data_IF_674054101497
#
_entry.id   IF_674054101497
#
_cell.length_a   1.000
_cell.length_b   1.000
_cell.length_c   1.000
_cell.angle_alpha   90.00
_cell.angle_beta   90.00
_cell.angle_gamma   90.00
#
_symmetry.space_group_name_H-M   'P 1'
#
loop_
_entity.id
_entity.type
_entity.pdbx_description
1 polymer ?
#
# COMPACT_ATOMS: atom_id res chain seq x y z
N UNK A 1 -13.47 23.15 -12.27
CA UNK A 1 -14.55 22.11 -13.43
C UNK A 1 -15.37 22.98 -12.57
N UNK A 2 -16.05 23.40 -13.35
CA UNK A 2 -18.05 24.31 -12.87
C UNK A 2 -18.54 22.75 -12.60
N UNK A 3 -19.90 23.14 -11.64
CA UNK A 3 -20.65 22.26 -10.88
C UNK A 3 -21.49 21.70 -12.16
N UNK A 4 -21.95 22.19 -13.27
CA UNK A 4 -22.83 21.46 -14.64
C UNK A 4 -21.48 20.62 -15.35
N UNK A 5 -20.08 20.64 -15.43
CA UNK A 5 -19.37 20.13 -16.10
C UNK A 5 -19.06 18.44 -14.69
N UNK A 6 -19.26 18.86 -13.60
CA UNK A 6 -18.69 17.92 -12.50
C UNK A 6 -20.23 16.78 -12.83
N UNK A 7 -21.56 17.03 -13.04
CA UNK A 7 -22.66 16.62 -13.19
C UNK A 7 -22.38 15.89 -14.22
N UNK A 8 -22.65 16.35 -15.15
CA UNK A 8 -22.33 15.25 -16.35
C UNK A 8 -21.41 14.90 -16.72
N UNK A 9 -19.93 15.20 -16.09
CA UNK A 9 -19.23 13.88 -16.30
C UNK A 9 -19.19 12.50 -15.02
N UNK A 10 -20.18 13.06 -14.17
CA UNK A 10 -20.67 11.44 -13.22
C UNK A 10 -21.40 11.25 -13.85
N UNK A 11 -22.66 11.72 -14.77
CA UNK A 11 -23.64 10.76 -15.04
C UNK A 11 -22.97 9.86 -16.79
N UNK A 12 -22.34 10.77 -17.28
CA UNK A 12 -20.83 10.13 -18.41
C UNK A 12 -20.75 8.72 -17.95
N UNK A 13 -20.13 8.75 -16.75
CA UNK A 13 -19.34 7.65 -15.85
C UNK A 13 -20.05 6.35 -15.41
N UNK A 14 -21.68 6.50 -14.54
CA UNK A 14 -22.29 5.97 -14.68
C UNK A 14 -23.17 4.95 -15.77
N UNK A 15 -23.55 6.11 -16.70
CA UNK A 15 -24.06 5.33 -18.30
C UNK A 15 -22.64 4.45 -18.74
N UNK A 16 -22.15 4.63 -18.88
CA UNK A 16 -20.92 3.94 -19.12
C UNK A 16 -20.79 2.20 -18.49
N UNK A 17 -20.38 3.16 -16.98
CA UNK A 17 -20.43 1.63 -16.36
C UNK A 17 -21.57 0.93 -16.22
N UNK A 18 -22.98 1.41 -16.39
CA UNK A 18 -24.27 0.30 -16.76
C UNK A 18 -23.84 -0.37 -18.11
N UNK A 19 -23.96 0.35 -19.22
CA UNK A 19 -23.47 -0.52 -20.08
C UNK A 19 -22.74 -1.56 -20.36
N UNK A 20 -21.50 -1.51 -19.60
CA UNK A 20 -20.20 -2.72 -19.29
C UNK A 20 -20.98 -3.66 -18.85
N UNK A 21 -21.97 -3.04 -17.83
CA UNK A 21 -22.70 -4.26 -16.54
C UNK A 21 -23.72 -5.35 -17.70
N UNK A 22 -24.51 -4.58 -18.55
CA UNK A 22 -25.44 -5.03 -19.28
C UNK A 22 -24.52 -6.17 -20.00
N UNK A 23 -23.43 -5.90 -20.51
CA UNK A 23 -22.33 -6.84 -20.98
C UNK A 23 -21.63 -7.78 -20.63
N UNK A 24 -22.64 -8.15 -19.18
CA UNK A 24 -22.05 -8.84 -18.49
C UNK A 24 -20.80 -9.11 -17.78
N UNK A 25 -20.13 -7.95 -17.77
CA UNK A 25 -18.44 -7.20 -17.37
C UNK A 25 -18.38 -6.31 -16.38
N UNK A 26 -17.83 -6.81 -15.16
CA UNK A 26 -17.61 -5.78 -14.43
C UNK A 26 -16.96 -4.48 -14.79
N UNK A 27 -16.84 -3.58 -14.49
CA UNK A 27 -16.31 -2.04 -15.23
C UNK A 27 -15.15 -1.76 -14.33
N UNK A 28 -14.32 -2.60 -14.26
CA UNK A 28 -13.40 -2.10 -13.30
C UNK A 28 -12.04 -1.22 -13.89
N UNK A 29 -11.47 -1.29 -15.29
CA UNK A 29 -10.89 -0.50 -15.70
C UNK A 29 -11.46 1.37 -15.52
N UNK A 30 -13.01 1.35 -15.73
CA UNK A 30 -13.44 2.93 -15.49
C UNK A 30 -13.51 3.04 -14.20
N UNK A 31 -13.68 2.34 -13.08
CA UNK A 31 -13.87 2.71 -11.97
C UNK A 31 -12.26 2.65 -11.51
N UNK A 32 -11.57 2.75 -12.04
CA UNK A 32 -10.28 2.58 -11.44
C UNK A 32 -9.17 3.69 -11.85
N UNK A 33 -10.13 4.81 -12.91
CA UNK A 33 -9.93 5.92 -13.35
C UNK A 33 -10.38 6.64 -12.73
N UNK A 34 -11.42 6.75 -11.67
CA UNK A 34 -11.70 7.61 -11.12
C UNK A 34 -10.86 7.77 -9.76
N UNK A 35 -10.45 8.65 -9.41
CA UNK A 35 -9.29 8.61 -8.45
C UNK A 35 -9.87 9.80 -7.32
N UNK A 36 -11.35 10.29 -7.42
CA UNK A 36 -12.06 10.85 -6.15
C UNK A 36 -13.16 9.96 -5.83
N UNK A 37 -12.54 9.49 -3.98
CA UNK A 37 -13.24 8.18 -3.70
C UNK A 37 -14.70 8.27 -3.56
N UNK A 38 -15.06 9.75 -3.21
CA UNK A 38 -16.63 10.22 -3.32
C UNK A 38 -17.44 10.29 -4.33
N UNK A 39 -16.70 10.41 -5.38
CA UNK A 39 -17.07 10.02 -7.21
C UNK A 39 -17.34 8.82 -7.23
N UNK A 40 -16.09 7.56 -6.84
CA UNK A 40 -16.33 6.82 -7.06
C UNK A 40 -17.30 5.83 -6.04
N UNK A 41 -17.82 6.23 -4.78
CA UNK A 41 -18.53 5.42 -4.12
C UNK A 41 -20.05 6.12 -4.80
N UNK A 42 -20.08 7.02 -5.14
CA UNK A 42 -21.54 7.31 -6.16
C UNK A 42 -21.88 6.82 -7.19
N UNK A 43 -20.63 6.83 -7.59
CA UNK A 43 -21.13 5.49 -9.20
C UNK A 43 -20.84 4.59 -9.13
N UNK A 44 -20.90 3.48 -8.24
CA UNK A 44 -20.58 2.45 -7.65
C UNK A 44 -22.14 1.94 -7.27
N UNK A 45 -23.03 3.03 -6.09
CA UNK A 45 -24.10 3.01 -5.57
C UNK A 45 -24.71 3.48 -6.93
N UNK A 46 -24.98 4.28 -7.55
CA UNK A 46 -26.04 4.45 -8.81
C UNK A 46 -25.67 3.81 -10.38
N UNK A 47 -24.52 2.77 -10.52
CA UNK A 47 -24.75 1.09 -11.24
C UNK A 47 -25.40 0.13 -10.62
N UNK A 48 -25.98 0.21 -9.02
CA UNK A 48 -26.39 -0.49 -8.80
C UNK A 48 -28.57 -1.01 -9.62
N UNK A 49 -29.09 -2.46 -9.52
CA UNK A 49 -30.14 -1.89 -10.09
C UNK A 49 -30.77 -1.41 -8.82
N UNK A 50 -31.88 -0.52 -9.41
CA UNK A 50 -33.13 -0.09 -8.50
C UNK A 50 -32.74 1.08 -7.41
N UNK A 51 -31.69 1.77 -7.23
CA UNK A 51 -31.20 2.44 -6.47
C UNK A 51 -32.45 3.34 -5.62
N UNK A 52 -32.29 2.83 -4.48
CA UNK A 52 -33.28 3.35 -3.48
C UNK A 52 -34.71 2.45 -3.20
N UNK A 53 -34.84 1.34 -3.43
CA UNK A 53 -36.23 0.76 -3.52
C UNK A 53 -35.17 -0.22 -2.57
N UNK A 54 -36.44 -0.55 -1.53
CA UNK A 54 -35.96 -1.89 -0.58
C UNK A 54 -35.60 -2.67 -1.07
N UNK A 55 -34.68 -3.49 -0.07
CA UNK A 55 -34.15 -4.95 -0.46
C UNK A 55 -35.69 -5.50 -0.69
N UNK A 56 -36.34 -5.12 0.33
CA UNK A 56 -37.06 -6.69 0.23
C UNK A 56 -38.78 -6.84 -0.46
N UNK A 57 -38.64 -5.11 -1.30
CA UNK A 57 -39.56 -5.08 -2.76
C UNK A 57 -39.33 -5.60 -3.89
N UNK A 58 -37.74 -5.90 -3.53
CA UNK A 58 -37.21 -6.67 -5.29
C UNK A 58 -38.09 -7.97 -5.70
N UNK A 59 -37.55 -8.03 -6.38
CA UNK A 59 -37.87 -9.52 -6.98
C UNK A 59 -36.80 -10.43 -7.22
N UNK A 60 -36.58 -11.71 -6.73
CA UNK A 60 -35.78 -12.35 -6.44
C UNK A 60 -34.73 -12.34 -7.41
N UNK A 61 -35.10 -12.19 -8.82
CA UNK A 61 -34.07 -12.25 -10.02
C UNK A 61 -33.12 -10.76 -9.15
N UNK A 62 -33.52 -9.43 -9.41
CA UNK A 62 -33.12 -8.44 -9.22
C UNK A 62 -32.21 -8.61 -7.80
N UNK A 63 -32.64 -9.42 -6.31
CA UNK A 63 -31.76 -9.32 -5.19
C UNK A 63 -30.36 -10.29 -5.69
N UNK A 64 -30.87 -11.22 -6.71
CA UNK A 64 -29.26 -11.78 -6.94
C UNK A 64 -28.38 -11.76 -7.69
N UNK A 65 -28.85 -10.27 -8.39
CA UNK A 65 -28.25 -9.35 -9.06
C UNK A 65 -27.54 -8.41 -8.76
N UNK A 66 -28.18 -7.94 -7.35
CA UNK A 66 -28.21 -6.91 -6.50
C UNK A 66 -26.48 -7.74 -5.54
N UNK A 67 -27.01 -8.60 -4.77
CA UNK A 67 -26.12 -9.33 -4.34
C UNK A 67 -24.75 -9.60 -4.84
N UNK A 68 -24.85 -9.76 -5.76
CA UNK A 68 -23.53 -10.31 -7.17
C UNK A 68 -22.92 -9.33 -7.13
N UNK A 69 -23.36 -7.72 -7.35
CA UNK A 69 -22.63 -6.98 -7.71
C UNK A 69 -21.87 -5.99 -6.39
N UNK A 70 -22.73 -6.38 -5.52
CA UNK A 70 -22.30 -6.02 -3.72
C UNK A 70 -21.17 -6.71 -3.65
N UNK A 71 -21.15 -7.77 -3.42
CA UNK A 71 -20.10 -8.83 -3.82
C UNK A 71 -18.65 -8.24 -4.49
N UNK A 72 -18.55 -7.86 -5.55
CA UNK A 72 -17.79 -7.62 -6.64
C UNK A 72 -17.54 -6.07 -6.46
N UNK A 73 -18.42 -5.23 -5.55
CA UNK A 73 -18.21 -3.89 -5.07
C UNK A 73 -17.37 -4.52 -3.78
N UNK A 74 -17.32 -5.14 -3.13
CA UNK A 74 -16.76 -4.88 -1.85
C UNK A 74 -15.13 -5.66 -2.60
N UNK A 75 -14.70 -6.37 -3.13
CA UNK A 75 -13.50 -7.07 -3.40
C UNK A 75 -12.92 -6.22 -4.08
N UNK A 76 -13.49 -5.03 -5.18
CA UNK A 76 -13.38 -4.15 -5.74
C UNK A 76 -12.46 -2.79 -4.80
N UNK A 77 -13.04 -2.78 -3.84
CA UNK A 77 -13.03 -2.06 -2.84
C UNK A 77 -11.51 -2.17 -2.22
N UNK A 78 -11.65 -3.16 -1.50
CA UNK A 78 -11.05 -4.15 -1.09
C UNK A 78 -9.29 -4.15 -1.92
N UNK A 79 -9.72 -4.61 -3.49
CA UNK A 79 -8.13 -4.42 -3.94
C UNK A 79 -7.81 -2.76 -4.43
N UNK A 80 -8.61 -1.69 -4.27
CA UNK A 80 -8.09 -0.32 -4.55
C UNK A 80 -7.40 -0.07 -2.93
N UNK A 81 -7.78 -0.44 -1.92
CA UNK A 81 -7.26 -0.62 -0.56
C UNK A 81 -5.72 -1.26 -0.78
N UNK A 82 -5.89 -2.10 -0.72
CA UNK A 82 -5.11 -2.89 -1.03
C UNK A 82 -3.58 -1.95 -1.92
N UNK A 83 -3.86 -1.97 -3.31
CA UNK A 83 -3.26 -1.48 -4.11
C UNK A 83 -2.19 -0.11 -3.39
N UNK A 84 -3.47 0.99 -2.78
CA UNK A 84 -2.94 2.08 -1.83
C UNK A 84 -2.10 1.62 -0.64
N UNK A 85 -2.37 0.89 -0.11
CA UNK A 85 -1.92 0.54 1.16
C UNK A 85 -0.15 -0.34 0.84
N UNK A 86 0.18 -0.99 -0.38
CA UNK A 86 1.27 -1.47 -0.92
C UNK A 86 2.15 -0.49 -2.00
N UNK A 87 1.58 0.58 -2.21
CA UNK A 87 2.15 1.69 -2.52
C UNK A 87 2.92 2.60 -1.26
N UNK A 88 1.88 2.71 -0.45
CA UNK A 88 2.94 3.21 1.22
C UNK A 88 3.83 2.57 1.47
N UNK A 89 3.03 1.42 1.76
CA UNK A 89 4.48 0.56 2.10
C UNK A 89 5.71 0.40 1.34
N UNK A 90 5.65 0.78 -0.35
CA UNK A 90 6.94 0.72 -0.66
C UNK A 90 7.62 2.02 -0.99
N UNK A 91 7.14 3.25 -0.72
CA UNK A 91 7.29 4.47 -0.21
C UNK A 91 7.94 4.77 1.38
N UNK A 92 7.70 3.72 1.98
CA UNK A 92 8.12 4.20 3.87
C UNK A 92 9.17 3.30 3.26
N UNK A 93 9.44 2.20 2.52
CA UNK A 93 10.96 1.53 2.64
C UNK A 93 11.93 2.24 1.89
N UNK A 94 11.56 2.74 0.58
CA UNK A 94 12.39 3.83 -0.07
C UNK A 94 13.15 4.43 0.93
N UNK A 95 12.14 5.75 1.34
CA UNK A 95 12.23 6.67 2.45
C UNK A 95 13.37 5.77 3.62
N UNK A 96 12.72 4.88 4.17
CA UNK A 96 14.42 4.08 4.96
C UNK A 96 15.56 3.67 4.72
N UNK A 97 15.42 3.28 3.36
CA UNK A 97 16.37 2.92 2.66
C UNK A 97 17.45 4.22 2.07
N UNK A 98 16.78 5.27 1.71
CA UNK A 98 17.48 6.80 1.70
C UNK A 98 18.54 7.10 3.29
N UNK A 99 17.64 7.05 4.21
CA UNK A 99 18.15 7.43 5.36
C UNK A 99 19.04 6.82 5.95
N UNK A 100 18.79 5.36 5.42
CA UNK A 100 20.26 4.31 6.12
C UNK A 100 20.97 4.23 5.11
N UNK A 101 21.14 4.54 4.08
CA UNK A 101 22.23 5.17 3.04
C UNK A 101 22.94 6.41 3.17
N UNK A 102 22.38 6.95 3.33
CA UNK A 102 22.62 8.88 3.84
C UNK A 102 23.53 8.48 5.17
N UNK A 103 23.12 7.56 5.50
CA UNK A 103 24.03 7.33 6.81
C UNK A 103 25.49 6.63 7.01
N UNK A 104 25.28 5.58 5.38
CA UNK A 104 26.50 4.73 4.85
C UNK A 104 27.39 5.19 4.57
N UNK A 105 26.93 6.08 3.47
CA UNK A 105 27.83 7.01 2.75
C UNK A 105 28.63 8.33 3.58
N UNK A 106 28.04 8.63 4.35
CA UNK A 106 28.67 9.93 5.28
C UNK A 106 29.72 8.83 6.23
N UNK A 107 29.97 7.35 6.02
CA UNK A 107 31.31 6.44 6.48
C UNK A 107 30.82 6.54 8.10
N UNK A 108 29.30 6.95 8.59
CA UNK A 108 29.22 6.72 10.01
C UNK A 108 29.19 5.47 10.51
N UNK A 109 28.62 4.63 9.30
CA UNK A 109 28.26 3.04 9.75
C UNK A 109 28.83 2.03 8.83
N UNK A 110 28.70 0.91 8.73
CA UNK A 110 28.78 0.10 7.39
C UNK A 110 27.19 -0.58 7.25
N UNK A 111 26.22 0.41 7.06
CA UNK A 111 25.01 -0.33 7.15
C UNK A 111 24.30 -0.37 5.56
N UNK A 112 25.27 -0.16 4.50
CA UNK A 112 25.32 -0.07 3.46
C UNK A 112 24.41 -1.11 2.50
N UNK A 113 24.88 -2.24 3.10
CA UNK A 113 23.51 -3.37 2.82
C UNK A 113 22.40 -3.90 3.63
N UNK A 114 22.01 -3.10 4.21
CA UNK A 114 20.91 -2.65 4.95
C UNK A 114 19.74 -1.87 3.52
N UNK A 115 20.59 -0.80 3.58
CA UNK A 115 20.00 0.41 2.73
C UNK A 115 20.15 -0.38 1.42
N UNK A 116 20.68 -0.94 0.88
CA UNK A 116 20.27 -1.51 -0.64
C UNK A 116 19.45 -3.04 -0.29
N UNK A 117 19.30 -3.78 0.70
CA UNK A 117 18.46 -4.59 0.70
C UNK A 117 17.12 -4.20 0.49
N UNK A 118 17.27 -2.93 1.62
CA UNK A 118 15.61 -1.84 2.35
C UNK A 118 15.36 -1.51 0.63
N UNK A 119 15.93 -0.99 0.03
CA UNK A 119 16.00 -0.18 -1.35
C UNK A 119 15.57 -1.18 -2.57
N UNK A 120 15.70 -2.30 -2.84
CA UNK A 120 15.66 -3.31 -3.46
C UNK A 120 14.55 -3.70 -2.99
N UNK A 121 13.51 -4.24 -2.11
CA UNK A 121 12.19 -4.15 -1.35
C UNK A 121 11.15 -3.22 -1.65
N UNK A 122 11.84 -2.17 -1.30
CA UNK A 122 10.96 -0.68 -1.61
C UNK A 122 10.46 -0.51 -2.87
N UNK A 123 12.03 -0.97 -4.12
CA UNK A 123 11.40 -1.07 -5.65
C UNK A 123 10.79 -2.05 -6.34
N UNK A 124 10.87 -3.08 -5.93
CA UNK A 124 10.53 -4.38 -5.74
C UNK A 124 8.78 -4.11 -5.84
N UNK A 125 8.74 -3.44 -4.58
CA UNK A 125 6.58 -3.26 -3.86
C UNK A 125 6.52 -2.12 -4.68
N UNK A 126 7.24 -1.37 -4.95
CA UNK A 126 6.63 -0.12 -5.86
C UNK A 126 6.46 -0.32 -7.44
N UNK A 127 7.16 -1.20 -7.97
CA UNK A 127 7.19 -1.66 -9.29
C UNK A 127 5.89 -2.59 -9.52
N UNK A 128 5.86 -3.50 -8.80
CA UNK A 128 4.57 -4.14 -8.66
C UNK A 128 3.43 -3.56 -8.36
N UNK A 129 3.43 -2.28 -7.49
CA UNK A 129 2.08 -1.28 -7.42
C UNK A 129 2.41 -0.84 -8.37
N UNK A 130 2.83 -0.24 -9.36
CA UNK A 130 2.59 0.19 -10.59
C UNK A 130 1.93 -0.35 -11.23
N UNK A 131 2.24 -1.96 -11.73
CA UNK A 131 1.89 -2.73 -12.69
C UNK A 131 0.80 -3.76 -12.02
N UNK A 132 -0.40 -3.12 -12.03
CA UNK A 132 -1.77 -3.63 -11.20
C UNK A 132 -1.92 -5.31 -11.27
N UNK A 133 -1.85 -5.57 -12.99
CA UNK A 133 -2.27 -7.03 -13.20
C UNK A 133 -0.92 -7.75 -12.56
N UNK A 134 0.13 -7.99 -12.72
CA UNK A 134 1.41 -8.63 -11.83
C UNK A 134 1.05 -8.68 -10.99
N UNK A 135 0.74 -7.09 -9.55
CA UNK A 135 0.48 -7.71 -8.52
C UNK A 135 -0.20 -8.52 -8.17
N UNK A 136 -1.78 -8.78 -8.36
CA UNK A 136 -2.54 -9.63 -8.16
C UNK A 136 -2.19 -11.31 -8.39
N UNK A 137 -0.80 -11.21 -9.77
CA UNK A 137 -0.56 -12.33 -10.07
C UNK A 137 0.62 -12.78 -9.26
N UNK A 138 1.44 -12.02 -8.73
CA UNK A 138 2.88 -12.63 -8.51
C UNK A 138 2.80 -11.77 -6.76
N UNK A 139 1.42 -11.78 -6.24
CA UNK A 139 1.89 -11.01 -4.68
C UNK A 139 1.98 -11.97 -3.81
N UNK A 140 1.64 -13.24 -3.52
CA UNK A 140 2.58 -14.37 -2.74
C UNK A 140 3.96 -14.30 -3.17
N UNK A 141 4.73 -14.00 -4.32
CA UNK A 141 5.95 -13.69 -4.78
C UNK A 141 6.87 -13.21 -4.20
N UNK A 142 6.24 -11.61 -4.16
CA UNK A 142 6.60 -10.43 -3.47
C UNK A 142 6.71 -11.04 -2.31
N UNK A 143 5.85 -11.74 -1.53
CA UNK A 143 5.87 -11.74 0.59
C UNK A 143 7.50 -12.49 0.41
N UNK A 144 7.36 -13.72 -0.05
CA UNK A 144 8.37 -14.82 -0.47
C UNK A 144 9.55 -14.55 -0.10
N UNK A 145 9.91 -13.49 -1.07
CA UNK A 145 11.08 -11.99 -1.85
C UNK A 145 11.52 -11.60 -0.74
N UNK A 146 10.37 -10.95 -0.29
CA UNK A 146 10.53 -9.86 0.79
C UNK A 146 10.97 -10.71 1.90
N UNK A 147 10.27 -11.74 2.96
CA UNK A 147 10.52 -12.92 3.46
C UNK A 147 11.93 -13.24 3.35
N UNK A 148 12.20 -13.53 2.26
CA UNK A 148 13.77 -14.51 1.96
C UNK A 148 14.75 -12.88 2.34
N UNK A 149 14.79 -12.01 1.74
CA UNK A 149 15.82 -11.08 1.80
C UNK A 149 15.76 -10.53 3.49
N UNK A 150 14.85 -10.55 4.18
CA UNK A 150 14.48 -10.60 5.87
C UNK A 150 15.18 -11.40 6.30
N UNK A 151 14.77 -12.80 6.24
CA UNK A 151 15.31 -13.95 6.81
C UNK A 151 17.51 -13.67 6.49
N UNK A 152 17.63 -13.47 5.21
CA UNK A 152 18.79 -13.32 5.36
C UNK A 152 19.66 -12.50 5.87
N UNK A 153 18.80 -10.94 5.45
CA UNK A 153 19.66 -9.79 6.26
C UNK A 153 20.07 -9.84 8.02
N UNK A 154 19.07 -10.90 8.44
CA UNK A 154 18.93 -11.05 9.92
C UNK A 154 19.97 -12.20 10.31
N UNK A 155 20.35 -13.17 9.42
CA UNK A 155 21.06 -14.54 9.49
C UNK A 155 22.69 -13.28 9.64
N UNK A 156 23.02 -13.38 8.12
CA UNK A 156 23.75 -13.00 7.93
C UNK A 156 24.60 -11.74 8.41
N UNK A 157 23.67 -10.73 8.49
CA UNK A 157 23.87 -9.20 9.31
C UNK A 157 23.46 -8.84 10.82
N UNK A 158 22.44 -9.66 11.26
CA UNK A 158 21.74 -9.51 12.20
C UNK A 158 21.00 -7.93 12.46
N UNK A 159 21.89 -7.06 12.72
CA UNK A 159 20.80 -5.79 13.48
C UNK A 159 22.12 -4.31 12.61
N UNK A 160 21.26 -3.51 12.03
CA UNK A 160 22.09 -2.40 11.58
C UNK A 160 22.66 -1.84 12.68
N UNK A 161 24.01 -1.36 12.73
CA UNK A 161 24.51 -0.28 14.02
C UNK A 161 23.73 1.16 13.88
N UNK A 162 23.86 1.53 14.78
CA UNK A 162 22.92 3.34 15.05
C UNK A 162 23.21 3.95 13.88
N UNK A 163 21.97 4.69 13.63
CA UNK A 163 22.33 5.14 12.19
C UNK A 163 23.00 6.92 12.25
N UNK A 164 22.94 7.08 13.56
CA UNK A 164 23.32 8.60 14.13
C UNK A 164 24.88 8.59 14.24
N UNK A 165 25.82 8.54 14.33
CA UNK A 165 27.53 9.12 14.99
C UNK A 165 27.93 9.88 15.13
N UNK A 166 28.24 11.11 15.62
CA UNK A 166 28.70 12.33 16.38
C UNK A 166 28.22 12.36 17.77
N UNK A 167 28.67 11.75 18.40
CA UNK A 167 29.04 12.18 19.87
C UNK A 167 30.08 11.63 20.43
N UNK A 168 31.17 12.45 20.77
CA UNK A 168 32.59 12.03 21.30
C UNK A 168 32.21 11.08 22.82
N UNK A 169 33.19 10.03 22.79
CA UNK A 169 32.80 9.47 23.95
C UNK A 169 33.53 9.99 25.31
N UNK A 170 34.23 10.94 25.61
CA UNK A 170 34.77 12.38 26.03
C UNK A 170 34.02 12.79 26.35
N UNK A 171 32.53 12.43 26.19
CA UNK A 171 31.31 14.05 27.07
C UNK A 171 30.64 13.25 27.76
N UNK A 172 31.25 12.22 28.89
CA UNK A 172 30.35 11.78 29.98
C UNK A 172 30.67 12.75 30.71
N UNK A 173 30.08 14.14 30.31
CA UNK A 173 29.84 14.66 31.45
C UNK A 173 28.62 15.81 31.33
N UNK A 174 27.82 15.54 30.22
CA UNK A 174 26.35 16.27 29.93
C UNK A 174 25.10 15.93 30.04
N UNK A 175 24.15 15.41 31.01
CA UNK A 175 23.08 14.82 31.13
C UNK A 175 22.12 15.23 29.99
N UNK A 176 22.33 16.08 28.94
CA UNK A 176 21.72 16.68 28.15
C UNK A 176 21.53 15.92 26.76
N UNK A 177 22.86 14.93 26.61
CA UNK A 177 23.28 14.14 25.09
C UNK A 177 22.56 12.98 25.75
N UNK A 178 22.22 12.66 26.54
CA UNK A 178 21.30 10.90 26.64
C UNK A 178 20.16 10.81 26.30
N UNK A 179 19.10 11.90 25.86
CA UNK A 179 18.42 11.68 25.23
C UNK A 179 18.62 11.25 23.67
N UNK A 180 19.62 12.01 23.16
CA UNK A 180 20.36 12.08 21.73
C UNK A 180 21.19 10.50 21.72
N UNK A 181 21.64 10.30 22.82
CA UNK A 181 22.53 8.57 22.64
C UNK A 181 21.14 7.81 22.72
N UNK A 182 20.24 7.71 23.57
CA UNK A 182 19.16 6.86 23.41
C UNK A 182 18.13 6.80 22.16
N UNK A 183 17.78 7.82 21.61
CA UNK A 183 17.44 8.36 20.05
C UNK A 183 17.87 7.17 19.08
N UNK A 184 19.26 7.25 19.05
CA UNK A 184 20.06 6.96 18.21
C UNK A 184 20.78 5.40 18.70
N UNK A 185 20.54 4.80 19.52
CA UNK A 185 20.44 3.53 19.78
C UNK A 185 19.39 2.46 19.69
N UNK A 186 17.84 3.23 19.71
CA UNK A 186 16.61 2.45 18.80
C UNK A 186 16.49 2.98 17.57
N UNK A 187 17.80 3.71 16.95
CA UNK A 187 17.52 3.34 15.55
C UNK A 187 17.32 2.47 14.68
N UNK A 188 18.17 1.06 14.66
CA UNK A 188 18.23 0.09 14.80
C UNK A 188 16.58 -0.69 14.89
N UNK A 189 16.06 -0.68 16.13
CA UNK A 189 14.90 -1.01 16.13
C UNK A 189 13.94 -0.17 15.51
N UNK A 190 13.82 0.96 15.27
CA UNK A 190 12.95 1.86 14.49
C UNK A 190 12.98 0.60 13.07
N UNK A 191 14.21 0.45 12.36
CA UNK A 191 14.06 -0.03 11.11
C UNK A 191 13.97 -1.55 11.05
N UNK A 192 13.90 -2.20 11.91
CA UNK A 192 13.35 -3.54 12.21
C UNK A 192 11.42 -3.22 12.20
N UNK A 193 11.33 -2.13 12.63
CA UNK A 193 10.02 -2.60 12.82
C UNK A 193 9.52 -2.09 11.43
N UNK A 194 9.88 -0.73 11.23
CA UNK A 194 9.62 -1.04 9.82
C UNK A 194 9.65 -1.94 8.76
N UNK A 195 10.51 -2.88 8.72
CA UNK A 195 10.66 -4.06 8.08
C UNK A 195 9.64 -5.35 8.48
N UNK A 196 9.13 -5.10 9.77
CA UNK A 196 8.25 -6.05 10.29
C UNK A 196 6.75 -4.96 9.64
N UNK A 197 6.51 -4.20 9.86
CA UNK A 197 5.42 -3.18 9.89
C UNK A 197 5.29 -3.55 8.12
N UNK A 198 6.03 -3.15 7.29
CA UNK A 198 6.29 -3.50 5.81
C UNK A 198 5.59 -4.99 5.53
N UNK A 199 6.42 -5.84 6.08
CA UNK A 199 6.03 -7.41 5.68
C UNK A 199 4.81 -7.45 5.89
N UNK A 200 4.23 -7.20 7.53
CA UNK A 200 2.68 -7.44 8.01
C UNK A 200 1.87 -6.68 6.79
N UNK A 201 1.96 -5.74 6.57
CA UNK A 201 1.82 -5.23 5.28
C UNK A 201 1.23 -5.09 4.06
N UNK A 202 1.97 -6.04 3.47
CA UNK A 202 2.13 -6.90 2.51
C UNK A 202 1.41 -7.90 2.77
N UNK A 203 1.41 -8.92 4.12
CA UNK A 203 0.26 -10.18 4.30
C UNK A 203 -1.07 -9.70 4.70
N UNK A 204 -1.54 -8.27 4.71
CA UNK A 204 -2.20 -7.69 4.49
C UNK A 204 -2.82 -7.42 3.13
N UNK A 205 -2.02 -7.20 2.29
CA UNK A 205 -2.21 -6.52 0.57
C UNK A 205 -2.89 -8.37 0.27
N UNK A 206 -1.94 -9.45 0.50
CA UNK A 206 -2.34 -10.18 -0.31
C UNK A 206 -3.65 -11.23 0.57
N UNK A 207 -3.99 -11.06 2.00
CA UNK A 207 -5.42 -11.22 2.19
C UNK A 207 -6.81 -10.54 1.59
N UNK A 208 -6.46 -9.64 1.01
CA UNK A 208 -7.28 -8.47 0.41
C UNK A 208 -7.54 -9.01 -0.92
N UNK A 209 -6.65 -9.36 -1.58
CA UNK A 209 -6.31 -9.51 -2.99
C UNK A 209 -6.52 -10.94 -3.31
N UNK A 210 -6.34 -12.23 -2.84
CA UNK A 210 -6.70 -13.33 -2.68
C UNK A 210 -7.93 -13.48 -2.26
#
# INVERSE_FOLDING_TARGET
>A
MNITEKISYKERLITRAKAILEQGKYPTELLEKIKDERLLKEVMKEMMPSPGTDYELLSNEEKQQRDRLLVLNIKFRDYLHALALCKNIGYLLVITAMLVGISAVMQFNNNGVFAILCLLNGVLVLYLATEKKKLSHYCWQLFYVFLLFYIIELIVWKVPSPFVYFIDNDILASKHDTKIKLANLSTPLVYEGIRIVALLGIYNVLKKIS
#
